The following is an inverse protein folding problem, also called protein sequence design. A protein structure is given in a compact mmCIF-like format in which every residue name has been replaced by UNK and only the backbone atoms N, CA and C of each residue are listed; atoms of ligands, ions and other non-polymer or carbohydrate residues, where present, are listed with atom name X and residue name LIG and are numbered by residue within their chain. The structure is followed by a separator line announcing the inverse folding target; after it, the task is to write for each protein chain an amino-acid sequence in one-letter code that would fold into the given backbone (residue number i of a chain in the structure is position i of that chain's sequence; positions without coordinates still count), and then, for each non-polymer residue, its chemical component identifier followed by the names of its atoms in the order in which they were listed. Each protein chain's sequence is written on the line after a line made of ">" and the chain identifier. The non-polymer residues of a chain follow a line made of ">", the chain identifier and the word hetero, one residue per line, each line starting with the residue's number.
data_IF_050189215799
#
_entry.id   IF_050189215799
#
_cell.length_a   1.000
_cell.length_b   1.000
_cell.length_c   1.000
_cell.angle_alpha   90.00
_cell.angle_beta   90.00
_cell.angle_gamma   90.00
#
_symmetry.space_group_name_H-M   'P 1'
#
loop_
_entity.id
_entity.type
_entity.pdbx_description
1 polymer ?
#
# COMPACT_ATOMS: atom_id res chain seq x y z
N UNK A 1 -6.12 11.20 25.52
CA UNK A 1 -5.95 10.69 24.25
C UNK A 1 -6.17 11.64 23.30
N UNK A 2 -7.05 12.24 23.38
CA UNK A 2 -7.89 13.06 22.39
C UNK A 2 -7.07 14.73 22.18
N UNK A 3 -6.02 14.83 23.19
CA UNK A 3 -5.15 15.92 22.74
C UNK A 3 -4.25 15.49 21.82
N UNK A 4 -3.71 13.97 22.03
CA UNK A 4 -2.56 13.66 20.86
C UNK A 4 -3.23 13.46 19.92
N UNK A 5 -4.44 12.68 19.70
CA UNK A 5 -5.24 12.66 18.57
C UNK A 5 -5.46 13.88 17.89
N UNK A 6 -5.81 14.70 18.29
CA UNK A 6 -5.24 16.40 17.73
C UNK A 6 -4.24 16.92 17.14
N UNK A 7 -3.14 16.49 17.78
CA UNK A 7 -1.82 17.13 17.13
C UNK A 7 -1.67 15.90 15.93
N UNK A 8 -1.81 15.00 16.22
CA UNK A 8 -1.13 14.06 14.91
C UNK A 8 -2.52 13.98 13.67
N UNK A 9 -3.39 14.73 14.22
CA UNK A 9 -4.23 15.19 12.59
C UNK A 9 -4.36 16.36 12.58
N UNK A 10 -3.29 17.20 13.02
CA UNK A 10 -2.97 19.10 12.78
C UNK A 10 -2.03 18.77 12.11
N UNK A 11 -0.52 17.80 12.80
CA UNK A 11 0.60 17.40 11.54
C UNK A 11 0.03 16.64 10.01
N UNK A 12 -1.06 15.64 10.79
CA UNK A 12 -1.11 15.26 9.30
C UNK A 12 -1.90 15.98 8.19
N UNK A 13 -2.36 17.07 8.64
CA UNK A 13 -3.28 18.04 7.62
C UNK A 13 -2.11 18.67 6.69
N UNK A 14 -0.90 19.21 7.81
CA UNK A 14 -0.08 19.75 6.91
C UNK A 14 0.74 18.56 5.84
N UNK A 15 0.56 17.61 6.57
CA UNK A 15 2.06 16.70 5.65
C UNK A 15 1.32 16.05 4.25
N UNK A 16 0.07 15.72 4.65
CA UNK A 16 -0.86 15.14 3.21
C UNK A 16 -1.12 15.92 2.36
N UNK A 17 -1.84 17.60 3.09
CA UNK A 17 -2.00 18.57 2.21
C UNK A 17 -1.25 18.94 1.37
N UNK A 18 0.03 19.08 1.57
CA UNK A 18 0.71 19.59 0.67
C UNK A 18 2.00 19.27 0.74
N UNK A 19 2.74 18.36 1.70
CA UNK A 19 4.23 17.91 1.37
C UNK A 19 4.01 16.79 0.53
N UNK A 20 3.19 15.78 0.85
CA UNK A 20 2.88 14.31 0.04
C UNK A 20 2.43 14.67 -1.57
N UNK A 21 1.72 15.70 -1.37
CA UNK A 21 1.22 15.85 -2.94
C UNK A 21 1.92 16.53 -3.79
N UNK A 22 3.05 17.38 -3.23
CA UNK A 22 4.13 17.70 -4.03
C UNK A 22 5.01 16.59 -4.41
N UNK A 23 5.76 16.35 -3.06
CA UNK A 23 6.74 15.31 -3.16
C UNK A 23 6.02 13.99 -4.52
N UNK A 24 5.00 13.47 -3.99
CA UNK A 24 5.12 12.37 -5.25
C UNK A 24 4.41 12.41 -6.30
N UNK A 25 3.67 13.31 -7.14
CA UNK A 25 3.23 14.28 -7.96
C UNK A 25 5.11 14.85 -8.79
N UNK A 26 5.43 15.51 -7.92
CA UNK A 26 7.04 15.84 -8.53
C UNK A 26 7.98 14.85 -8.37
N UNK A 27 8.63 13.77 -7.71
CA UNK A 27 9.40 12.69 -8.43
C UNK A 27 8.88 11.30 -8.86
N UNK A 28 7.74 11.45 -9.17
CA UNK A 28 6.87 10.63 -10.14
C UNK A 28 6.84 11.31 -11.65
N UNK A 29 6.48 12.49 -11.55
CA UNK A 29 6.97 13.15 -12.90
C UNK A 29 8.22 13.63 -13.32
N UNK A 30 9.16 13.70 -12.31
CA UNK A 30 10.91 13.42 -12.98
C UNK A 30 10.89 12.58 -13.28
N UNK A 31 10.65 11.42 -12.78
CA UNK A 31 11.16 9.67 -13.01
C UNK A 31 10.80 9.47 -14.51
N UNK A 32 9.30 10.00 -14.83
CA UNK A 32 8.36 9.73 -16.23
C UNK A 32 9.48 10.42 -16.88
N UNK A 33 10.11 11.86 -16.70
CA UNK A 33 10.83 12.72 -17.85
C UNK A 33 11.89 11.88 -17.72
N UNK A 34 12.49 12.09 -17.14
CA UNK A 34 14.15 11.31 -16.90
C UNK A 34 14.22 9.76 -17.37
N UNK A 35 13.53 9.05 -17.23
CA UNK A 35 13.22 7.73 -17.73
C UNK A 35 12.48 7.24 -19.31
N UNK A 36 12.10 8.58 -19.93
CA UNK A 36 11.05 8.61 -20.76
C UNK A 36 10.34 8.12 -20.65
N UNK A 37 9.54 8.11 -19.79
CA UNK A 37 7.64 7.89 -19.32
C UNK A 37 8.14 6.05 -19.52
N UNK A 38 8.78 5.43 -18.59
CA UNK A 38 9.50 4.11 -18.67
C UNK A 38 7.87 3.42 -18.37
N UNK A 39 7.14 3.82 -17.55
CA UNK A 39 6.06 3.68 -17.21
C UNK A 39 4.65 2.88 -18.64
N UNK A 40 4.98 3.75 -19.61
CA UNK A 40 4.66 3.29 -20.60
C UNK A 40 4.95 2.82 -22.02
N UNK A 41 6.59 2.88 -21.98
CA UNK A 41 7.06 2.35 -22.64
C UNK A 41 7.41 0.88 -22.51
N UNK A 42 8.55 0.26 -20.84
CA UNK A 42 8.12 -0.99 -20.50
C UNK A 42 7.19 -1.52 -20.31
N UNK A 43 6.31 -0.82 -20.30
CA UNK A 43 4.98 -1.48 -19.97
C UNK A 43 4.34 -3.01 -20.14
N UNK A 44 4.42 -3.18 -21.31
CA UNK A 44 4.53 -4.30 -22.19
C UNK A 44 5.51 -5.78 -21.60
N UNK A 45 6.67 -4.29 -21.84
CA UNK A 45 7.88 -5.62 -21.13
C UNK A 45 7.82 -6.25 -19.79
N UNK A 46 6.90 -5.31 -18.68
CA UNK A 46 6.49 -5.52 -17.49
C UNK A 46 5.45 -6.93 -16.92
N UNK A 47 4.57 -6.66 -18.19
CA UNK A 47 3.55 -7.77 -18.07
C UNK A 47 4.30 -9.07 -18.53
N UNK A 48 5.42 -8.92 -19.79
CA UNK A 48 5.55 -10.16 -20.06
C UNK A 48 6.55 -11.11 -18.54
N UNK A 49 7.49 -9.74 -18.01
CA UNK A 49 8.16 -10.02 -16.91
C UNK A 49 7.48 -11.23 -15.81
N UNK A 50 6.27 -10.66 -15.42
CA UNK A 50 5.23 -11.05 -14.20
C UNK A 50 4.55 -11.88 -14.74
N UNK A 51 3.89 -12.36 -16.21
CA UNK A 51 2.78 -13.23 -16.63
C UNK A 51 3.38 -14.19 -17.49
N UNK A 52 4.42 -14.06 -17.97
CA UNK A 52 5.12 -14.98 -18.90
C UNK A 52 5.90 -16.18 -18.26
N UNK A 53 6.39 -15.84 -16.80
CA UNK A 53 7.12 -16.54 -15.85
C UNK A 53 6.61 -17.12 -14.75
N UNK A 54 5.29 -17.27 -14.66
CA UNK A 54 4.95 -17.28 -13.38
C UNK A 54 4.99 -19.22 -13.36
N UNK A 55 5.86 -19.12 -11.89
CA UNK A 55 6.34 -20.83 -11.47
C UNK A 55 5.53 -20.49 -10.04
N UNK A 56 4.79 -21.07 -9.84
CA UNK A 56 3.94 -20.88 -8.22
C UNK A 56 4.89 -21.54 -7.63
N UNK A 57 5.79 -22.47 -7.96
CA UNK A 57 7.14 -23.25 -7.32
C UNK A 57 8.45 -22.78 -7.42
N UNK A 58 8.51 -21.42 -6.89
CA UNK A 58 9.53 -20.94 -6.69
C UNK A 58 10.73 -21.45 -6.61
N UNK A 59 12.00 -21.47 -7.27
CA UNK A 59 13.35 -22.03 -7.09
C UNK A 59 13.36 -21.39 -5.14
N UNK A 60 14.30 -22.30 -4.80
CA UNK A 60 14.72 -22.10 -3.63
C UNK A 60 16.54 -21.70 -4.11
N UNK A 61 16.26 -20.59 -3.40
CA UNK A 61 18.00 -19.56 -3.48
C UNK A 61 18.69 -19.83 -2.20
N UNK A 62 19.36 -20.13 -2.33
CA UNK A 62 20.50 -19.78 -0.41
C UNK A 62 20.77 -19.02 0.19
N UNK A 63 20.46 -17.81 -0.78
CA UNK A 63 20.24 -16.40 -0.46
C UNK A 63 19.19 -15.57 -1.74
N UNK A 64 18.66 -14.45 -0.68
CA UNK A 64 17.44 -14.19 -1.32
C UNK A 64 15.61 -14.76 -1.94
N UNK A 65 15.38 -14.10 -2.66
CA UNK A 65 14.09 -14.60 -3.25
C UNK A 65 14.40 -14.55 -4.94
N UNK A 66 13.10 -15.42 -5.61
CA UNK A 66 13.40 -15.50 -7.53
C UNK A 66 12.18 -14.33 -7.46
N UNK A 67 12.42 -13.26 -8.50
CA UNK A 67 11.76 -12.13 -9.29
C UNK A 67 9.99 -12.11 -8.70
N UNK A 68 9.44 -13.47 -9.03
CA UNK A 68 7.99 -13.61 -8.67
C UNK A 68 7.87 -13.51 -7.40
N UNK A 69 8.59 -14.08 -6.21
CA UNK A 69 8.55 -14.15 -4.52
C UNK A 69 8.79 -12.94 -4.24
N UNK A 70 9.45 -11.91 -5.09
CA UNK A 70 9.97 -11.04 -4.23
C UNK A 70 8.26 -9.43 -4.70
N UNK A 71 8.55 -9.69 -6.20
CA UNK A 71 7.21 -9.25 -6.16
C UNK A 71 5.67 -9.47 -5.75
N UNK A 72 5.35 -10.86 -5.17
CA UNK A 72 4.89 -11.56 -4.61
C UNK A 72 4.66 -10.18 -3.12
N UNK A 73 6.08 -10.44 -2.39
CA UNK A 73 5.94 -9.61 -1.11
C UNK A 73 6.22 -8.71 -1.17
N UNK A 74 5.63 -7.97 -2.18
CA UNK A 74 5.99 -6.66 -2.29
C UNK A 74 4.75 -6.16 -2.58
N UNK A 75 3.50 -6.78 -3.63
CA UNK A 75 2.06 -6.87 -3.64
C UNK A 75 1.57 -7.29 -2.49
N UNK A 76 2.14 -7.79 -1.60
CA UNK A 76 1.52 -8.71 -0.35
C UNK A 76 1.68 -7.38 0.70
N UNK A 77 2.57 -6.83 0.41
CA UNK A 77 2.86 -5.22 1.14
C UNK A 77 1.65 -4.14 0.96
N UNK A 78 1.10 -4.51 -0.30
CA UNK A 78 0.62 -3.07 -1.05
C UNK A 78 -0.66 -3.47 -1.05
N UNK A 79 -1.16 -4.41 -1.40
CA UNK A 79 -2.91 -4.98 -1.41
C UNK A 79 -2.99 -5.67 -0.21
N UNK A 80 -3.45 -4.69 0.32
CA UNK A 80 -3.66 -4.67 2.14
C UNK A 80 -5.55 -3.89 2.77
N UNK A 81 -5.36 -3.29 3.65
CA UNK A 81 -6.63 -2.66 3.81
C UNK A 81 -6.24 -1.37 3.29
N UNK A 82 -5.63 -0.69 2.56
CA UNK A 82 -5.47 0.07 2.13
C UNK A 82 -6.64 0.42 0.22
N UNK A 83 -6.39 -0.77 -0.04
CA UNK A 83 -7.52 -1.19 -1.38
C UNK A 83 -8.90 -0.98 -1.25
N UNK A 84 -9.15 -1.36 -0.01
CA UNK A 84 -10.77 -1.88 0.42
C UNK A 84 -11.28 -0.61 1.36
N UNK A 85 -10.38 -0.53 2.54
CA UNK A 85 -10.70 0.14 3.86
C UNK A 85 -10.50 1.92 3.59
N UNK A 86 -8.84 1.82 3.29
CA UNK A 86 -8.48 3.16 2.45
C UNK A 86 -9.53 3.96 1.28
N UNK A 87 -9.46 3.10 0.19
CA UNK A 87 -10.19 3.24 -0.88
C UNK A 87 -11.88 4.05 -0.64
N UNK A 88 -12.28 3.14 0.58
CA UNK A 88 -13.76 3.06 1.11
C UNK A 88 -13.43 4.46 2.02
N UNK A 89 -12.62 5.16 2.86
CA UNK A 89 -12.42 6.38 3.31
C UNK A 89 -11.99 7.19 2.28
N UNK A 90 -11.36 6.96 1.62
CA UNK A 90 -11.36 8.15 0.48
C UNK A 90 -12.51 8.67 -0.66
N UNK A 91 -13.47 7.67 -0.98
CA UNK A 91 -14.70 7.54 -1.32
C UNK A 91 -15.53 8.69 -0.25
N UNK A 92 -15.78 8.09 0.62
CA UNK A 92 -16.49 8.62 2.05
C UNK A 92 -15.95 10.34 2.07
N UNK A 93 -15.09 10.77 2.28
CA UNK A 93 -14.24 11.73 2.43
C UNK A 93 -14.24 12.87 1.16
N UNK A 94 -13.63 12.30 0.01
CA UNK A 94 -13.05 12.75 -0.62
C UNK A 94 -14.46 12.84 -1.88
N UNK A 95 -15.20 12.18 -1.98
CA UNK A 95 -16.16 12.19 -3.18
C UNK A 95 -15.49 10.56 -3.92
N UNK A 96 -16.34 10.22 -4.96
CA UNK A 96 -16.08 9.49 -6.47
C UNK A 96 -14.94 10.30 -6.82
N UNK A 97 -14.56 11.31 -7.16
CA UNK A 97 -13.49 11.92 -7.82
C UNK A 97 -12.08 11.69 -6.73
N UNK A 98 -12.25 11.10 -5.69
CA UNK A 98 -10.43 10.63 -5.13
C UNK A 98 -9.88 9.70 -5.49
N UNK A 99 -10.86 9.05 -6.73
CA UNK A 99 -10.35 7.72 -7.13
C UNK A 99 -9.67 8.01 -8.54
N UNK A 100 -10.22 9.08 -9.16
CA UNK A 100 -9.77 9.52 -9.89
C UNK A 100 -8.35 10.09 -9.69
N UNK A 101 -8.02 11.34 -8.86
CA UNK A 101 -6.82 11.61 -7.51
C UNK A 101 -6.01 10.23 -7.54
N UNK A 102 -6.18 9.06 -7.02
CA UNK A 102 -5.36 7.63 -7.04
C UNK A 102 -5.07 7.41 -8.15
N UNK A 103 -5.38 7.47 -9.25
CA UNK A 103 -4.71 6.80 -10.40
C UNK A 103 -3.85 7.50 -11.31
N UNK A 104 -4.04 9.19 -11.21
CA UNK A 104 -3.19 9.94 -11.37
C UNK A 104 -1.42 9.65 -10.59
N UNK A 105 -1.92 9.49 -8.90
CA UNK A 105 -0.68 9.25 -8.37
C UNK A 105 -0.17 7.44 -8.98
N UNK A 106 -0.63 6.32 -8.99
CA UNK A 106 0.06 5.34 -8.95
C UNK A 106 0.07 5.55 -10.56
N UNK A 107 -0.30 6.45 -11.05
CA UNK A 107 0.43 6.37 -12.89
C UNK A 107 2.07 7.06 -12.73
N UNK A 108 1.67 8.11 -12.26
CA UNK A 108 3.53 8.92 -11.98
C UNK A 108 4.42 7.79 -10.78
N UNK A 109 3.56 7.22 -10.00
CA UNK A 109 4.37 6.08 -8.98
C UNK A 109 4.51 5.09 -9.68
N UNK A 110 4.32 4.48 -10.44
CA UNK A 110 4.82 3.44 -11.58
C UNK A 110 6.54 3.38 -11.95
N UNK A 111 6.53 5.29 -12.40
CA UNK A 111 8.05 5.51 -12.37
C UNK A 111 8.62 5.54 -11.33
N UNK A 112 8.13 5.84 -10.20
CA UNK A 112 8.79 6.45 -8.70
C UNK A 112 9.24 4.74 -8.65
N UNK A 113 8.88 3.81 -8.41
CA UNK A 113 9.10 2.46 -8.02
C UNK A 113 9.78 1.87 -8.94
N UNK A 114 9.98 2.05 -10.03
CA UNK A 114 10.83 1.65 -10.88
C UNK A 114 11.91 2.14 -10.61
N UNK A 115 12.29 3.47 -10.30
CA UNK A 115 13.51 4.08 -9.30
C UNK A 115 13.94 3.23 -8.74
N UNK A 116 12.98 3.20 -7.26
CA UNK A 116 13.22 2.48 -6.24
C UNK A 116 13.85 1.31 -5.98
N UNK A 117 13.07 0.68 -7.16
CA UNK A 117 13.85 -0.99 -7.22
C UNK A 117 14.86 -1.10 -7.85
N UNK A 118 14.96 -0.45 -8.84
CA UNK A 118 16.54 -0.18 -10.03
C UNK A 118 17.36 0.09 -8.54
N UNK A 119 17.53 1.09 -7.77
CA UNK A 119 18.14 1.93 -6.78
C UNK A 119 18.20 0.95 -5.77
N UNK A 120 17.16 -0.56 -5.26
CA UNK A 120 17.56 -1.34 -4.43
C UNK A 120 18.31 -2.38 -4.75
N UNK A 121 18.26 -2.41 -6.09
CA UNK A 121 19.11 -3.70 -6.49
C UNK A 121 20.04 -3.17 -6.89
N UNK A 122 20.61 -2.07 -7.21
CA UNK A 122 21.87 -1.88 -7.34
C UNK A 122 22.85 -1.38 -5.82
N UNK A 123 22.20 -1.28 -5.22
CA UNK A 123 22.97 -0.84 -4.13
C UNK A 123 22.61 -1.86 -2.62
N UNK A 124 22.02 -3.28 -3.26
CA UNK A 124 22.18 -4.08 -2.41
C UNK A 124 23.44 -4.64 -1.89
N UNK A 125 23.62 -5.13 -0.77
CA UNK A 125 25.02 -5.46 -0.11
C UNK A 125 24.83 -7.21 0.14
N UNK A 126 25.86 -7.99 0.26
CA UNK A 126 25.51 -9.38 0.96
C UNK A 126 26.38 -9.07 2.27
N UNK A 127 24.91 -9.05 3.30
CA UNK A 127 25.72 -9.11 4.86
C UNK A 127 26.83 -10.17 5.23
N UNK A 128 27.19 -10.20 6.29
CA UNK A 128 28.05 -11.26 6.80
C UNK A 128 27.41 -12.77 6.92
N UNK A 129 26.06 -12.69 7.48
CA UNK A 129 25.31 -14.14 7.24
C UNK A 129 25.41 -14.55 6.31
N UNK A 130 26.29 -14.54 5.03
CA UNK A 130 25.20 -14.45 3.69
C UNK A 130 24.40 -14.20 3.04
N UNK A 131 23.20 -13.00 3.91
CA UNK A 131 22.07 -12.98 3.61
C UNK A 131 22.34 -11.57 2.89
N UNK A 132 21.02 -11.61 1.32
CA UNK A 132 21.31 -10.11 0.99
C UNK A 132 20.42 -8.97 1.69
N UNK A 133 20.84 -7.87 1.91
CA UNK A 133 20.12 -6.79 2.64
C UNK A 133 20.24 -5.30 1.74
N UNK A 134 18.83 -4.98 1.61
CA UNK A 134 18.55 -3.55 0.99
C UNK A 134 17.98 -2.87 1.10
N UNK A 135 17.15 -1.81 0.35
CA UNK A 135 16.44 -0.81 0.71
C UNK A 135 16.42 0.50 0.69
N UNK A 136 16.03 1.48 1.46
CA UNK A 136 16.19 3.26 1.10
C UNK A 136 17.57 2.99 2.10
N UNK A 137 17.75 2.58 3.20
CA UNK A 137 19.23 3.09 4.10
C UNK A 137 20.16 2.51 3.16
N UNK A 138 20.33 1.91 2.04
CA UNK A 138 21.46 2.07 1.56
C UNK A 138 21.83 2.54 0.39
N UNK A 139 21.04 2.77 0.09
CA UNK A 139 20.87 3.74 -0.99
C UNK A 139 20.48 5.33 -1.31
N UNK A 140 20.40 5.75 0.23
CA UNK A 140 20.25 7.20 0.73
C UNK A 140 21.81 7.21 1.39
N UNK A 141 22.50 5.79 2.03
CA UNK A 141 24.00 6.10 2.50
C UNK A 141 24.82 6.38 1.02
N UNK A 142 24.74 5.76 0.05
CA UNK A 142 24.88 5.76 -1.42
C UNK A 142 24.66 6.90 -1.93
N UNK A 143 24.21 7.65 -2.00
CA UNK A 143 23.71 9.16 -2.17
C UNK A 143 24.00 10.16 -1.30
N UNK A 144 24.05 9.96 -0.31
CA UNK A 144 24.94 10.75 0.78
C UNK A 144 25.81 10.27 1.55
N UNK A 145 27.26 10.66 1.98
CA UNK A 145 28.47 10.31 2.19
C UNK A 145 28.54 11.11 3.95
N UNK A 146 29.23 10.05 4.85
CA UNK A 146 29.66 11.08 6.18
C UNK A 146 28.45 10.75 6.98
N UNK A 147 28.42 11.97 7.80
CA UNK A 147 27.08 12.29 8.81
C UNK A 147 26.01 11.87 8.25
N UNK A 148 25.30 13.04 7.45
CA UNK A 148 24.53 13.24 6.67
C UNK A 148 23.70 12.66 6.26
N UNK A 149 24.35 11.61 5.45
CA UNK A 149 24.07 10.28 5.14
C UNK A 149 23.16 9.18 6.36
N UNK A 150 24.32 9.28 7.34
CA UNK A 150 23.18 8.00 8.43
C UNK A 150 22.90 8.68 9.00
N UNK A 151 22.39 10.33 9.05
CA UNK A 151 21.38 10.85 10.05
C UNK A 151 19.86 10.45 8.89
N UNK A 152 20.51 11.06 7.76
CA UNK A 152 18.58 10.51 6.89
C UNK A 152 18.68 9.06 6.72
N UNK A 153 19.50 8.39 6.59
CA UNK A 153 18.85 7.14 6.70
C UNK A 153 18.19 6.13 8.03
N UNK A 154 18.58 6.68 9.45
CA UNK A 154 18.88 6.63 10.36
C UNK A 154 16.97 7.27 10.85
N UNK A 155 17.04 8.18 10.32
CA UNK A 155 15.79 8.93 10.32
C UNK A 155 14.50 7.78 9.43
N UNK A 156 15.15 7.72 8.53
CA UNK A 156 13.96 6.87 7.31
C UNK A 156 14.05 5.71 7.90
N UNK A 157 15.36 4.87 9.10
CA UNK A 157 14.90 3.56 9.60
C UNK A 157 14.34 3.76 11.08
N UNK A 158 14.15 4.65 11.42
CA UNK A 158 13.17 4.82 12.28
C UNK A 158 11.90 5.04 12.05
N UNK A 159 11.27 5.72 10.82
CA UNK A 159 9.82 6.56 10.54
C UNK A 159 9.41 4.80 10.09
N UNK A 160 9.94 3.90 9.14
CA UNK A 160 9.46 3.22 8.45
C UNK A 160 9.32 1.99 9.45
N UNK A 161 9.85 1.61 10.71
CA UNK A 161 9.83 0.68 11.75
C UNK A 161 8.78 1.36 12.30
N UNK A 162 8.36 2.29 12.61
CA UNK A 162 7.09 2.99 13.50
C UNK A 162 5.87 2.84 12.18
N UNK A 163 6.32 3.40 10.95
CA UNK A 163 4.51 3.71 9.82
C UNK A 163 4.43 1.96 9.94
N UNK A 164 5.55 0.85 9.52
CA UNK A 164 4.78 -0.16 9.12
C UNK A 164 5.25 -1.19 9.97
N UNK A 165 6.28 -1.43 10.46
CA UNK A 165 6.64 -2.44 11.60
C UNK A 165 5.50 -2.38 12.74
N UNK A 166 4.94 -1.41 13.04
CA UNK A 166 4.33 -1.21 14.19
C UNK A 166 2.68 -0.68 14.53
N UNK A 167 2.74 0.50 14.05
CA UNK A 167 1.20 1.28 13.73
C UNK A 167 0.72 0.84 12.08
N UNK A 168 1.08 0.89 11.37
CA UNK A 168 0.42 0.12 10.45
C UNK A 168 0.20 -1.60 10.56
N UNK A 169 1.32 -2.38 11.16
CA UNK A 169 0.34 -3.51 11.37
C UNK A 169 -0.80 -3.68 12.22
N UNK A 170 -1.03 -2.76 12.52
CA UNK A 170 -1.86 -2.23 14.43
C UNK A 170 -3.43 -1.90 13.32
N UNK A 171 -3.19 -0.91 12.47
CA UNK A 171 -4.02 -0.82 11.16
C UNK A 171 -4.92 -2.10 10.45
N UNK A 172 -3.91 -3.02 9.85
CA UNK A 172 -3.98 -4.27 9.36
C UNK A 172 -4.49 -5.06 10.08
N UNK A 173 -4.43 -5.51 11.45
CA UNK A 173 -5.21 -6.06 12.44
C UNK A 173 -6.74 -5.58 12.94
N UNK A 174 -6.77 -4.77 13.02
CA UNK A 174 -7.33 -3.65 13.56
C UNK A 174 -8.63 -4.05 12.75
N UNK A 175 -8.47 -3.84 11.57
CA UNK A 175 -9.59 -4.06 10.52
C UNK A 175 -9.52 -5.38 9.85
N UNK A 176 -8.82 -6.45 10.00
CA UNK A 176 -9.15 -7.57 10.16
C UNK A 176 -10.17 -8.01 11.69
N UNK A 177 -9.78 -7.55 12.39
CA UNK A 177 -10.48 -7.62 13.58
C UNK A 177 -12.21 -7.30 14.14
N UNK A 178 -11.90 -6.01 13.61
CA UNK A 178 -13.40 -5.02 12.80
C UNK A 178 -14.44 -6.38 11.98
N UNK A 179 -14.03 -6.61 11.26
CA UNK A 179 -14.68 -6.55 9.89
C UNK A 179 -14.68 -8.66 9.93
N UNK A 180 -13.95 -9.25 10.40
CA UNK A 180 -14.31 -10.47 11.25
C UNK A 180 -15.13 -10.28 12.16
N UNK A 181 -15.25 -9.60 13.00
CA UNK A 181 -15.83 -9.64 14.87
C UNK A 181 -17.24 -8.95 13.69
N UNK A 182 -17.76 -8.58 12.78
CA UNK A 182 -18.79 -7.84 12.08
C UNK A 182 -19.68 -9.06 11.01
N UNK A 183 -18.51 -9.49 10.86
CA UNK A 183 -18.55 -10.96 9.73
C UNK A 183 -19.55 -12.08 10.95
N UNK A 184 -18.76 -12.71 11.25
CA UNK A 184 -18.55 -13.71 12.50
C UNK A 184 -19.30 -13.97 13.63
N UNK A 185 -19.46 -12.57 14.66
CA UNK A 185 -19.75 -12.50 15.66
C UNK A 185 -18.50 -12.79 16.80
N UNK A 186 -17.61 -12.76 16.52
CA UNK A 186 -16.09 -13.50 17.14
C UNK A 186 -15.37 -12.28 17.61
N UNK A 187 -15.40 -11.87 19.22
CA UNK A 187 -14.75 -11.15 19.67
C UNK A 187 -13.58 -10.99 18.92
N UNK A 188 -12.75 -9.94 18.74
CA UNK A 188 -11.82 -8.79 17.98
C UNK A 188 -10.72 -9.61 18.87
N UNK A 189 -10.62 -9.66 20.51
CA UNK A 189 -9.66 -10.50 20.94
C UNK A 189 -8.57 -11.56 20.42
N UNK A 190 -10.08 -12.65 20.28
CA UNK A 190 -9.80 -13.49 19.90
C UNK A 190 -9.36 -13.72 18.40
N UNK A 191 -9.55 -12.74 17.52
CA UNK A 191 -9.13 -12.99 16.55
C UNK A 191 -7.77 -12.75 16.06
N UNK A 192 -7.53 -11.81 17.28
CA UNK A 192 -6.01 -11.24 17.34
C UNK A 192 -5.37 -12.22 17.81
N UNK A 193 -5.79 -12.79 18.93
CA UNK A 193 -5.12 -14.17 19.65
C UNK A 193 -4.66 -15.34 18.16
N UNK A 194 -5.38 -15.47 17.72
CA UNK A 194 -5.34 -16.43 16.42
C UNK A 194 -4.11 -15.43 15.14
N UNK A 195 -4.31 -14.53 15.20
CA UNK A 195 -3.43 -13.60 14.12
C UNK A 195 -1.92 -13.44 14.79
N UNK A 196 -2.11 -13.08 15.70
CA UNK A 196 -0.01 -13.59 16.31
C UNK A 196 0.13 -14.81 16.32
N UNK A 197 -0.42 -15.55 16.75
CA UNK A 197 -0.09 -17.48 16.44
C UNK A 197 0.11 -17.54 15.24
N UNK A 198 -0.38 -17.42 14.08
CA UNK A 198 -0.25 -17.69 12.89
C UNK A 198 1.22 -16.66 12.19
N UNK A 199 1.25 -15.24 12.92
CA UNK A 199 2.15 -14.52 12.46
C UNK A 199 3.05 -15.12 13.28
N UNK A 200 3.29 -15.28 14.58
CA UNK A 200 4.60 -15.63 15.39
C UNK A 200 5.10 -16.97 14.63
N UNK A 201 3.98 -17.86 14.19
CA UNK A 201 5.15 -19.20 13.66
C UNK A 201 5.47 -18.72 12.01
N UNK A 202 5.04 -17.68 11.38
CA UNK A 202 5.81 -17.69 9.84
C UNK A 202 7.08 -16.28 10.32
N UNK A 203 6.68 -15.47 11.31
CA UNK A 203 8.13 -14.77 11.34
C UNK A 203 9.67 -15.66 12.22
N UNK A 204 8.78 -16.39 12.91
CA UNK A 204 9.99 -17.15 13.11
C UNK A 204 10.89 -18.04 12.09
N UNK A 205 9.93 -18.66 11.38
CA UNK A 205 10.46 -19.38 10.09
C UNK A 205 11.74 -18.41 8.91
N UNK A 206 11.23 -16.66 9.33
CA UNK A 206 12.35 -16.05 8.34
C UNK A 206 12.07 -15.59 7.55
N UNK A 207 12.66 -15.04 6.26
CA UNK A 207 12.48 -15.12 4.88
C UNK A 207 12.18 -16.16 4.26
N UNK A 208 12.41 -17.04 4.07
CA UNK A 208 12.31 -17.99 3.20
C UNK A 208 10.93 -18.75 3.31
N UNK A 209 10.21 -18.93 4.70
CA UNK A 209 8.93 -18.86 4.80
C UNK A 209 7.66 -17.81 4.78
N UNK A 210 8.02 -16.77 4.73
CA UNK A 210 7.72 -15.35 4.19
C UNK A 210 7.23 -15.90 3.09
N UNK A 211 8.06 -15.25 2.05
CA UNK A 211 8.48 -15.38 1.06
C UNK A 211 7.52 -16.76 0.41
N UNK A 212 7.59 -17.70 0.67
CA UNK A 212 6.39 -19.06 0.12
C UNK A 212 5.52 -18.87 0.74
N UNK A 213 4.87 -17.92 1.64
CA UNK A 213 3.67 -17.96 1.79
C UNK A 213 2.85 -17.04 1.31
N UNK A 214 3.68 -16.30 1.44
CA UNK A 214 3.16 -14.61 -0.07
C UNK A 214 2.83 -15.17 -1.38
N UNK A 215 3.93 -15.53 -1.93
CA UNK A 215 4.00 -16.39 -3.06
C UNK A 215 2.87 -17.26 -3.65
N UNK A 216 1.94 -17.35 -2.67
CA UNK A 216 1.03 -18.87 -2.62
C UNK A 216 -0.65 -18.17 -2.06
N UNK A 217 -0.76 -16.67 -1.74
CA UNK A 217 -1.39 -15.94 -0.62
C UNK A 217 -1.96 -14.95 -1.85
N UNK A 218 -1.17 -14.39 -2.42
CA UNK A 218 -1.28 -13.57 -3.12
C UNK A 218 -2.14 -13.64 -4.12
N UNK A 219 -2.09 -14.40 -5.07
CA UNK A 219 -2.69 -15.46 -6.20
C UNK A 219 -4.53 -15.57 -5.90
N UNK A 220 -4.13 -16.23 -4.32
CA UNK A 220 -5.58 -16.73 -4.24
C UNK A 220 -6.18 -15.61 -3.63
N UNK A 221 -5.38 -14.81 -3.25
CA UNK A 221 -6.65 -13.33 -2.94
C UNK A 221 -6.88 -12.86 -3.78
N UNK A 222 -6.67 -12.50 -4.87
CA UNK A 222 -6.73 -11.53 -5.85
C UNK A 222 -7.82 -12.34 -6.60
N UNK A 223 -7.65 -13.67 -6.99
CA UNK A 223 -8.59 -14.01 -7.27
C UNK A 223 -10.03 -14.00 -6.81
N UNK A 224 -10.06 -14.53 -5.70
CA UNK A 224 -10.86 -14.51 -4.70
C UNK A 224 -11.86 -13.14 -5.06
N UNK A 225 -11.00 -12.33 -4.57
CA UNK A 225 -11.82 -10.62 -4.68
C UNK A 225 -11.88 -10.18 -6.33
N UNK A 226 -11.32 -10.65 -7.19
CA UNK A 226 -11.70 -10.13 -8.52
C UNK A 226 -12.37 -11.08 -8.79
N UNK A 227 -12.73 -11.71 -8.69
CA UNK A 227 -14.44 -12.71 -9.10
C UNK A 227 -15.05 -12.49 -8.32
N UNK A 228 -15.21 -12.30 -6.93
CA UNK A 228 -16.51 -11.50 -6.29
C UNK A 228 -17.14 -9.90 -6.85
N UNK A 229 -15.71 -9.56 -6.97
CA UNK A 229 -15.75 -8.23 -7.41
C UNK A 229 -16.62 -7.67 -8.83
N UNK A 230 -16.14 -8.78 -10.05
CA UNK A 230 -16.64 -8.73 -11.20
C UNK A 230 -17.89 -9.40 -11.05
N UNK A 231 -18.77 -9.82 -10.23
CA UNK A 231 -20.21 -10.27 -10.06
C UNK A 231 -20.74 -9.58 -9.69
N UNK A 232 -20.17 -8.33 -9.12
CA UNK A 232 -20.99 -7.18 -8.77
C UNK A 232 -21.20 -6.70 -9.65
N UNK A 233 -19.95 -6.36 -10.19
CA UNK A 233 -20.38 -5.40 -11.38
C UNK A 233 -20.84 -5.73 -12.39
N UNK A 234 -21.10 -7.06 -12.77
CA UNK A 234 -21.54 -7.74 -13.99
C UNK A 234 -23.54 -7.49 -13.44
N UNK A 235 -23.73 -7.60 -12.03
CA UNK A 235 -25.10 -7.38 -11.77
C UNK A 235 -25.43 -6.40 -11.94
N UNK A 236 -24.51 -5.09 -11.57
CA UNK A 236 -24.52 -3.45 -11.74
C UNK A 236 -24.46 -3.26 -12.55
N UNK A 237 -24.03 -4.00 -14.16
CA UNK A 237 -23.93 -3.17 -15.58
C UNK A 237 -24.13 -2.17 -15.68
N UNK A 238 -25.62 -2.17 -16.09
CA UNK A 238 -26.46 -0.85 -15.43
C UNK A 238 -25.31 0.51 -15.79
N UNK A 239 -25.06 0.60 -14.32
CA UNK A 239 -24.55 1.81 -13.60
C UNK A 239 -22.90 1.49 -14.08
N UNK A 240 -22.55 1.40 -14.16
CA UNK A 240 -20.78 1.33 -14.62
C UNK A 240 -20.46 2.21 -15.41
N UNK A 241 -21.23 2.55 -16.21
CA UNK A 241 -20.51 3.64 -17.22
C UNK A 241 -20.96 5.14 -16.47
N UNK A 242 -22.27 5.17 -15.83
CA UNK A 242 -22.55 6.26 -14.74
C UNK A 242 -21.38 6.14 -13.79
N UNK A 243 -21.16 5.36 -13.21
CA UNK A 243 -20.08 5.20 -11.80
C UNK A 243 -18.76 5.90 -12.62
N UNK A 244 -17.83 5.31 -13.84
CA UNK A 244 -16.99 6.26 -14.24
C UNK A 244 -17.02 7.68 -14.72
N UNK A 245 -18.76 8.14 -15.00
CA UNK A 245 -18.79 9.09 -15.22
C UNK A 245 -18.80 9.93 -13.69
N UNK A 246 -18.97 9.60 -12.98
CA UNK A 246 -18.70 10.22 -11.21
C UNK A 246 -17.52 10.32 -11.18
N UNK A 247 -17.01 9.51 -11.67
CA UNK A 247 -15.77 9.80 -10.66
C UNK A 247 -14.79 10.89 -11.58
N UNK A 248 -15.09 10.64 -12.86
CA UNK A 248 -14.72 11.86 -13.45
C UNK A 248 -14.91 13.06 -13.35
N UNK A 249 -15.80 13.81 -13.30
CA UNK A 249 -16.97 14.75 -12.91
C UNK A 249 -16.53 14.93 -11.61
N UNK A 250 -16.28 14.08 -10.60
CA UNK A 250 -15.99 14.72 -9.55
C UNK A 250 -14.75 14.78 -9.05
N UNK A 251 -13.53 14.35 -9.52
CA UNK A 251 -12.22 14.70 -9.36
C UNK A 251 -11.99 16.24 -9.96
N UNK A 252 -13.04 16.81 -10.62
CA UNK A 252 -12.69 18.15 -11.21
C UNK A 252 -13.98 19.21 -11.08
N UNK A 253 -14.89 18.67 -10.63
CA UNK A 253 -16.27 19.34 -10.12
C UNK A 253 -16.76 18.62 -8.67
N UNK A 254 -15.80 18.45 -7.10
CA UNK A 254 -16.62 17.73 -6.44
C UNK A 254 -17.28 18.15 -5.94
N UNK A 255 -18.77 17.79 -4.87
CA UNK A 255 -19.81 18.66 -4.79
C UNK A 255 -18.91 19.46 -3.51
N UNK A 256 -19.75 20.49 -2.96
CA UNK A 256 -18.79 21.28 -2.02
C UNK A 256 -19.15 20.64 -0.85
N UNK A 257 -18.77 20.23 0.34
CA UNK A 257 -19.09 19.73 2.16
C UNK A 257 -20.18 21.02 2.20
N UNK A 258 -20.64 21.01 2.76
CA UNK A 258 -22.28 21.93 3.69
C UNK A 258 -21.14 23.23 4.11
N UNK A 259 -20.78 24.15 3.41
CA UNK A 259 -19.99 24.95 3.85
C UNK A 259 -18.88 25.38 3.27
N UNK A 260 -18.12 24.79 2.64
CA UNK A 260 -16.88 24.91 1.75
C UNK A 260 -16.80 25.35 0.45
N UNK A 261 -16.50 26.17 0.15
CA UNK A 261 -15.99 26.46 -1.13
C UNK A 261 -15.17 25.52 -2.36
N UNK A 262 -15.63 25.62 -3.35
CA UNK A 262 -15.05 24.37 -4.50
C UNK A 262 -13.47 24.29 -4.33
N UNK A 263 -12.62 25.01 -4.11
CA UNK A 263 -11.48 24.96 -3.74
C UNK A 263 -11.11 24.18 -2.66
N UNK A 264 -11.94 24.25 -1.63
CA UNK A 264 -11.60 23.01 -0.49
C UNK A 264 -11.84 21.65 -0.98
N UNK A 265 -12.86 21.07 -1.61
CA UNK A 265 -13.96 20.33 -2.06
C UNK A 265 -12.30 19.51 -3.00
N UNK A 266 -11.78 20.60 -3.97
CA UNK A 266 -10.98 19.60 -4.94
C UNK A 266 -9.68 19.74 -3.84
N UNK A 267 -9.24 20.47 -3.00
CA UNK A 267 -8.08 19.89 -1.91
C UNK A 267 -8.39 18.69 -0.97
N UNK A 268 -9.88 18.77 -0.64
CA UNK A 268 -10.00 17.52 -0.06
C UNK A 268 -10.00 15.96 -1.02
N UNK A 269 -10.68 16.16 -1.95
CA UNK A 269 -10.32 15.35 -2.67
C UNK A 269 -8.98 14.62 -3.56
N UNK A 270 -7.70 15.72 -4.20
CA UNK A 270 -6.70 15.59 -4.04
C UNK A 270 -6.12 14.81 -2.65
N UNK A 271 -5.83 15.37 -1.78
CA UNK A 271 -5.30 15.34 -0.19
C UNK A 271 -5.52 13.60 -0.40
N UNK A 272 -6.80 13.09 0.11
CA UNK A 272 -7.43 11.98 0.39
C UNK A 272 -6.70 10.94 -0.94
N UNK A 273 -6.90 11.34 -2.02
CA UNK A 273 -6.22 10.28 -3.18
C UNK A 273 -4.92 10.32 -2.96
N UNK A 274 -4.35 11.13 -2.82
CA UNK A 274 -2.61 11.08 -2.65
C UNK A 274 -1.97 10.39 -1.40
N UNK A 275 -2.64 10.88 -0.42
CA UNK A 275 -2.77 9.84 0.92
C UNK A 275 -3.01 8.40 1.02
N UNK A 276 -4.21 7.79 0.30
CA UNK A 276 -5.01 7.10 0.27
C UNK A 276 -4.23 6.24 -0.86
N UNK A 277 -3.49 6.74 -1.76
CA UNK A 277 -3.16 6.43 -2.81
C UNK A 277 -1.87 5.59 -2.53
N UNK A 278 -0.76 6.37 -1.86
CA UNK A 278 0.35 6.23 -1.43
C UNK A 278 0.61 5.14 -0.35
N UNK A 279 -0.54 4.95 0.44
CA UNK A 279 -0.58 4.02 1.22
C UNK A 279 -1.43 2.92 0.94
N UNK A 280 -2.08 2.93 0.04
CA UNK A 280 -2.06 1.25 -1.35
C UNK A 280 -0.96 1.00 -1.83
N UNK A 281 -0.38 1.50 -2.94
CA UNK A 281 0.30 1.12 -3.79
C UNK A 281 1.89 1.27 -3.45
N UNK A 282 2.32 2.50 -2.25
CA UNK A 282 3.37 2.09 -1.79
C UNK A 282 4.53 3.15 -2.64
N UNK A 283 4.28 3.95 -3.65
CA UNK A 283 5.59 4.03 -4.59
C UNK A 283 5.79 5.61 -4.27
N UNK A 284 7.18 5.63 -3.98
CA UNK A 284 7.40 7.04 -3.29
C UNK A 284 8.30 6.92 -1.85
N UNK A 285 7.10 5.65 -0.95
CA UNK A 285 7.50 5.81 0.07
C UNK A 285 8.80 5.05 0.84
N UNK A 286 9.31 4.10 -0.27
CA UNK A 286 10.51 3.42 0.09
C UNK A 286 10.24 2.07 0.96
N UNK A 287 9.20 1.84 1.31
CA UNK A 287 9.11 0.15 1.58
C UNK A 287 9.36 -0.99 0.74
N UNK A 288 8.17 -0.89 -0.29
CA UNK A 288 8.99 -2.42 -1.24
C UNK A 288 10.42 -2.31 -2.21
N UNK A 289 11.02 -1.58 -2.05
CA UNK A 289 12.61 -1.68 -1.84
C UNK A 289 13.13 -2.77 -1.33
N UNK A 290 12.78 -2.96 0.04
CA UNK A 290 13.39 -4.10 0.34
C UNK A 290 12.71 -5.18 -0.09
N UNK A 291 11.72 -5.78 -0.79
CA UNK A 291 11.45 -7.08 -1.08
C UNK A 291 12.09 -7.24 -2.30
N UNK A 292 12.34 -5.97 -3.12
CA UNK A 292 12.95 -5.70 -4.95
C UNK A 292 14.16 -6.25 -4.39
N UNK A 293 15.10 -5.38 -3.89
CA UNK A 293 16.76 -5.56 -3.39
C UNK A 293 16.92 -7.23 -3.27
N UNK A 294 15.91 -8.01 -2.65
CA UNK A 294 15.76 -9.11 -2.68
C UNK A 294 15.65 -10.57 -4.02
N UNK A 295 15.88 -10.07 -4.93
CA UNK A 295 15.06 -10.18 -5.98
C UNK A 295 16.76 -10.80 -6.92
N UNK A 296 16.74 -12.03 -7.15
CA UNK A 296 17.40 -12.18 -7.95
C UNK A 296 17.17 -12.41 -9.48
N UNK A 297 17.58 -11.46 -9.79
CA UNK A 297 17.53 -10.97 -11.51
C UNK A 297 18.55 -10.61 -12.01
N UNK A 298 19.51 -10.40 -13.30
CA UNK A 298 20.46 -10.56 -14.46
C UNK A 298 20.55 -8.76 -13.98
N UNK A 299 19.66 -7.91 -14.25
CA UNK A 299 19.40 -6.14 -14.71
C UNK A 299 18.66 -5.63 -13.46
N UNK A 300 19.19 -4.02 -13.61
CA UNK A 300 18.08 -3.82 -12.11
C UNK A 300 17.03 -3.22 -12.92
N UNK A 301 16.83 -3.25 -13.74
CA UNK A 301 15.99 -2.79 -15.00
C UNK A 301 14.96 -3.58 -14.80
N UNK A 302 15.10 -4.63 -14.87
CA UNK A 302 13.98 -6.31 -14.85
C UNK A 302 13.16 -6.24 -14.10
N UNK A 303 13.79 -5.66 -12.23
CA UNK A 303 13.20 -5.68 -11.24
C UNK A 303 12.32 -4.68 -11.40
N UNK A 304 13.25 -3.39 -11.56
CA UNK A 304 12.21 -2.23 -12.08
C UNK A 304 10.74 -2.15 -12.79
N UNK A 305 11.04 -2.59 -14.01
CA UNK A 305 9.59 -3.18 -14.77
C UNK A 305 8.77 -4.06 -14.03
N UNK A 306 9.31 -4.97 -13.35
CA UNK A 306 8.25 -5.87 -12.73
C UNK A 306 7.45 -5.07 -11.14
N UNK A 307 8.36 -4.10 -10.56
CA UNK A 307 7.63 -3.29 -9.89
C UNK A 307 6.71 -2.42 -9.87
N UNK A 308 6.66 -1.85 -10.77
CA UNK A 308 5.66 -0.97 -11.60
C UNK A 308 4.53 -1.76 -12.30
N UNK A 309 4.59 -2.83 -12.73
CA UNK A 309 3.28 -3.99 -12.66
C UNK A 309 2.49 -3.99 -11.28
N UNK A 310 3.28 -4.24 -10.01
CA UNK A 310 2.58 -4.67 -9.11
C UNK A 310 1.96 -3.24 -8.57
N UNK A 311 2.24 -2.07 -8.84
CA UNK A 311 1.54 -0.58 -8.60
C UNK A 311 0.47 -0.52 -9.68
N UNK A 312 0.57 -1.07 -10.65
CA UNK A 312 -0.24 -1.00 -11.82
C UNK A 312 -1.44 -2.59 -11.23
N UNK A 313 -1.61 -3.52 -10.69
CA UNK A 313 -1.80 -4.36 -10.40
C UNK A 313 -2.34 -3.55 -9.11
N UNK A 314 -2.02 -3.38 -7.92
CA UNK A 314 -2.61 -2.42 -6.82
C UNK A 314 -3.55 -1.49 -7.21
N UNK A 315 -3.11 -0.35 -7.72
CA UNK A 315 -4.36 0.89 -7.97
C UNK A 315 -5.53 0.69 -9.05
N UNK A 316 -5.03 0.09 -10.53
CA UNK A 316 -5.84 0.37 -11.47
C UNK A 316 -6.19 -0.91 -12.01
N UNK A 317 -6.32 -2.11 -10.86
CA UNK A 317 -7.18 -3.42 -10.90
C UNK A 317 -7.89 -3.43 -9.74
N UNK A 318 -6.71 -3.74 -8.68
CA UNK A 318 -7.69 -4.35 -7.10
C UNK A 318 -8.32 -3.19 -6.48
N UNK A 319 -7.90 -1.57 -6.50
CA UNK A 319 -8.35 -0.38 -5.73
C UNK A 319 -9.53 -0.38 -6.76
N UNK A 320 -9.28 -0.19 -7.99
CA UNK A 320 -10.29 0.49 -9.04
C UNK A 320 -10.95 -0.67 -9.40
N UNK A 321 -11.52 -1.91 -9.05
CA UNK A 321 -12.30 -3.12 -8.67
C UNK A 321 -13.22 -2.50 -7.49
N UNK A 322 -12.51 -2.49 -6.47
CA UNK A 322 -13.30 -2.24 -4.93
C UNK A 322 -13.95 -0.61 -5.50
N UNK A 323 -13.55 0.23 -5.84
CA UNK A 323 -14.38 1.67 -5.73
C UNK A 323 -15.26 0.81 -6.61
N UNK A 324 -15.37 0.46 -8.51
CA UNK A 324 -16.18 1.09 -9.01
C UNK A 324 -17.95 -0.40 -8.26
N UNK A 325 -17.24 -1.00 -7.32
CA UNK A 325 -18.24 -1.57 -6.55
C UNK A 325 -19.05 -0.86 -5.75
N UNK A 326 -18.02 -0.19 -5.04
CA UNK A 326 -18.54 0.51 -4.47
C UNK A 326 -19.87 2.11 -4.80
N UNK A 327 -19.01 2.51 -5.35
CA UNK A 327 -19.84 3.30 -6.16
C UNK A 327 -21.29 3.03 -7.15
N UNK A 328 -20.86 1.61 -7.85
CA UNK A 328 -22.08 1.38 -8.63
C UNK A 328 -23.63 0.78 -7.74
N UNK A 329 -23.08 0.51 -6.40
CA UNK A 329 -24.01 0.33 -5.38
C UNK A 329 -23.98 0.79 -4.72
N UNK A 330 -23.16 2.08 -3.95
CA UNK A 330 -23.76 2.88 -2.83
C UNK A 330 -24.33 3.91 -3.36
N UNK A 331 -23.86 4.61 -4.59
CA UNK A 331 -23.98 6.46 -4.93
C UNK A 331 -25.07 6.02 -6.22
N UNK A 332 -25.52 5.10 -6.39
CA UNK A 332 -26.57 5.08 -7.83
C UNK A 332 -27.81 5.14 -6.75
N UNK A 333 -29.10 5.81 -8.04
CA UNK A 333 -30.41 6.16 -7.17
C UNK A 333 -31.09 5.50 -6.55
N UNK A 334 -30.69 3.87 -6.26
CA UNK A 334 -30.99 3.07 -5.22
C UNK A 334 -30.13 2.78 -4.03
N UNK A 335 -28.72 3.27 -4.00
CA UNK A 335 -28.47 3.12 -3.16
C UNK A 335 -28.65 4.22 -2.39
N UNK A 336 -27.71 3.55 -0.44
CA UNK A 336 -28.10 4.88 0.10
C UNK A 336 -27.08 6.06 0.63
N UNK A 337 -26.29 6.29 -0.44
CA UNK A 337 -25.32 7.35 -0.61
C UNK A 337 -25.95 7.80 -1.72
N UNK A 338 -27.21 7.52 -2.53
CA UNK A 338 -27.31 8.33 -3.72
C UNK A 338 -26.95 9.82 -3.94
N UNK A 339 -27.45 10.56 -2.66
CA UNK A 339 -27.34 12.10 -3.13
C UNK A 339 -25.90 12.59 -2.76
N UNK A 340 -24.55 11.53 -2.79
CA UNK A 340 -23.30 11.99 -3.44
C UNK A 340 -23.18 12.55 -2.41
N UNK A 341 -23.36 12.87 -1.17
CA UNK A 341 -22.80 13.90 -0.15
C UNK A 341 -21.18 13.42 0.17
N UNK A 342 -20.29 14.24 0.24
CA UNK A 342 -18.81 14.03 0.71
C UNK A 342 -19.17 14.53 2.17
N UNK A 343 -19.01 13.38 3.27
CA UNK A 343 -19.08 13.67 4.31
C UNK A 343 -20.22 12.60 4.86
N UNK A 344 -21.48 12.96 4.25
CA UNK A 344 -22.68 12.47 4.65
C UNK A 344 -22.17 10.84 5.43
N UNK A 345 -22.33 11.15 6.50
CA UNK A 345 -22.44 9.92 7.50
C UNK A 345 -23.54 9.16 7.95
N UNK A 346 -24.24 8.21 6.94
CA UNK A 346 -25.13 7.69 7.47
C UNK A 346 -24.57 6.78 8.73
N UNK A 347 -25.14 7.03 9.91
CA UNK A 347 -24.56 6.73 11.26
C UNK A 347 -24.02 5.40 11.78
N UNK A 348 -24.65 4.60 10.74
CA UNK A 348 -24.38 3.05 10.39
C UNK A 348 -23.35 2.49 8.99
N UNK A 349 -22.64 3.72 8.72
CA UNK A 349 -22.23 3.16 7.62
C UNK A 349 -20.63 4.45 8.17
N UNK A 350 -19.41 3.51 7.61
CA UNK A 350 -17.98 3.86 8.02
C UNK A 350 -17.08 3.71 7.20
N UNK A 351 -15.61 3.89 6.91
CA UNK A 351 -14.52 3.32 6.31
C UNK A 351 -14.62 1.94 6.61
N UNK A 352 -14.82 1.23 7.47
CA UNK A 352 -14.17 0.13 7.56
C UNK A 352 -15.63 -1.16 7.28
N UNK A 353 -16.82 -0.47 7.16
CA UNK A 353 -17.66 -1.67 6.73
C UNK A 353 -18.55 -1.02 5.35
N UNK A 354 -18.30 0.08 4.10
CA UNK A 354 -18.49 0.59 3.17
C UNK A 354 -18.37 -0.73 1.99
N UNK A 355 -17.77 -1.24 2.27
CA UNK A 355 -17.32 -2.51 1.10
C UNK A 355 -18.44 -3.85 1.39
N UNK A 356 -18.24 -3.69 2.82
CA UNK A 356 -19.03 -5.30 2.88
C UNK A 356 -20.67 -4.74 2.79
N UNK A 357 -21.19 -3.75 3.13
CA UNK A 357 -22.32 -2.94 2.36
C UNK A 357 -22.61 -2.91 1.01
N UNK A 358 -21.61 -2.63 0.36
CA UNK A 358 -21.30 -2.63 -1.23
C UNK A 358 -21.55 -3.99 -2.31
N UNK A 359 -20.96 -4.87 -1.24
CA UNK A 359 -20.78 -6.50 -1.91
C UNK A 359 -22.39 -7.03 -1.05
N UNK A 360 -22.88 -6.24 0.01
CA UNK A 360 -24.09 -7.07 0.26
C UNK A 360 -24.93 -6.06 0.14
N UNK A 361 -25.36 -5.35 -1.08
CA UNK A 361 -26.54 -4.70 -2.29
C UNK A 361 -26.58 -5.91 -3.04
N UNK A 362 -26.01 -6.76 -3.51
CA UNK A 362 -25.79 -7.96 -4.66
C UNK A 362 -25.83 -9.22 -4.11
N UNK A 363 -25.45 -9.56 -3.03
CA UNK A 363 -25.17 -10.98 -2.60
C UNK A 363 -25.77 -10.82 -1.36
N UNK A 364 -26.78 -9.69 -0.24
CA UNK A 364 -27.62 -10.06 0.79
C UNK A 364 -26.12 -9.73 1.79
N UNK A 365 -26.66 -9.31 2.82
CA UNK A 365 -25.96 -8.35 3.55
C UNK A 365 -25.15 -9.43 4.73
N UNK A 366 -25.10 -10.79 5.13
CA UNK A 366 -25.03 -11.48 5.75
C UNK A 366 -23.53 -12.66 4.85
N UNK A 367 -23.94 -12.47 3.20
CA UNK A 367 -22.07 -13.12 2.69
C UNK A 367 -21.35 -12.12 2.06
N UNK A 368 -22.17 -10.95 1.87
CA UNK A 368 -21.77 -9.75 1.88
C UNK A 368 -20.30 -9.71 2.89
N UNK A 369 -21.12 -9.42 4.27
CA UNK A 369 -20.01 -9.32 5.55
C UNK A 369 -19.25 -10.54 5.08
N UNK A 370 -19.50 -11.23 5.38
CA UNK A 370 -18.23 -12.58 4.89
C UNK A 370 -17.21 -12.43 4.31
N UNK A 371 -17.89 -12.09 2.56
CA UNK A 371 -17.25 -12.36 1.48
C UNK A 371 -15.70 -11.03 1.81
N UNK A 372 -16.40 -9.64 2.19
CA UNK A 372 -15.48 -9.34 2.25
C UNK A 372 -14.56 -8.98 3.37
N UNK A 373 -15.07 -9.65 4.61
CA UNK A 373 -14.05 -10.09 5.79
C UNK A 373 -12.74 -11.03 5.32
N UNK A 374 -13.17 -12.04 4.56
CA UNK A 374 -12.56 -13.28 4.40
C UNK A 374 -11.42 -12.43 2.92
N UNK A 375 -11.71 -11.65 2.23
CA UNK A 375 -11.00 -10.73 1.37
C UNK A 375 -9.88 -9.31 1.74
N UNK A 376 -10.57 -9.55 2.94
CA UNK A 376 -10.15 -8.46 3.67
C UNK A 376 -8.97 -9.31 5.13
N UNK A 377 -9.06 -10.75 5.27
CA UNK A 377 -8.34 -11.05 5.94
C UNK A 377 -7.03 -11.61 5.31
N UNK A 378 -7.23 -11.54 4.47
CA UNK A 378 -6.28 -11.99 3.36
C UNK A 378 -4.97 -11.10 2.98
N UNK A 379 -6.01 -9.75 2.68
CA UNK A 379 -5.14 -9.04 1.97
C UNK A 379 -4.35 -7.95 3.19
N UNK A 380 -5.30 -7.72 4.31
CA UNK A 380 -4.57 -7.51 5.36
C UNK A 380 -3.34 -7.76 6.29
N UNK A 381 -3.58 -9.34 6.33
CA UNK A 381 -2.72 -10.66 6.88
C UNK A 381 -1.09 -10.73 5.91
N UNK A 382 -1.61 -10.77 4.27
CA UNK A 382 -0.45 -10.45 3.84
C UNK A 382 0.54 -9.48 3.78
N UNK A 383 -0.02 -8.34 4.38
CA UNK A 383 0.52 -6.87 4.52
C UNK A 383 1.29 -7.19 5.67
N UNK A 384 0.30 -7.70 6.61
CA UNK A 384 1.18 -7.28 7.93
C UNK A 384 2.62 -8.28 7.66
N UNK A 385 2.63 -9.23 7.08
CA UNK A 385 3.69 -10.35 6.60
C UNK A 385 4.93 -9.34 6.20
N UNK A 386 4.57 -8.62 4.94
CA UNK A 386 5.81 -7.36 4.35
C UNK A 386 6.05 -6.99 4.97
N UNK A 387 5.05 -5.93 5.53
CA UNK A 387 5.58 -4.42 6.44
C UNK A 387 6.51 -5.24 7.64
N UNK A 388 6.14 -6.77 8.25
CA UNK A 388 7.31 -6.98 9.15
C UNK A 388 8.53 -7.20 8.81
N UNK A 389 8.47 -7.85 7.95
CA UNK A 389 9.79 -8.12 7.00
C UNK A 389 10.46 -6.72 6.38
N UNK A 390 9.77 -5.45 6.34
CA UNK A 390 10.45 -4.41 5.95
C UNK A 390 11.07 -3.51 7.21
N UNK A 391 10.06 -3.67 8.87
CA UNK A 391 10.47 -3.41 9.90
C UNK A 391 12.11 -4.03 10.34
N UNK A 392 12.00 -5.34 10.16
CA UNK A 392 12.59 -6.47 10.59
C UNK A 392 14.31 -5.68 9.59
N UNK A 393 14.18 -5.34 8.98
CA UNK A 393 15.68 -5.07 8.18
C UNK A 393 15.99 -3.99 8.50
N UNK A 394 15.24 -2.93 8.96
CA UNK A 394 15.59 -1.34 9.26
C UNK A 394 15.98 -1.81 10.83
N UNK A 395 15.18 -2.60 11.41
CA UNK A 395 15.74 -2.79 12.70
C UNK A 395 17.33 -3.45 12.92
N UNK A 396 17.72 -4.27 12.49
CA UNK A 396 18.87 -4.85 11.51
C UNK A 396 19.48 -3.94 11.19
N UNK A 397 19.34 -2.91 10.37
CA UNK A 397 20.20 -1.90 9.97
C UNK A 397 20.69 -1.20 11.31
N UNK A 398 19.66 -0.76 12.47
CA UNK A 398 19.84 -0.13 13.07
C UNK A 398 20.81 -0.05 14.40
N UNK A 399 20.32 -1.38 15.15
CA UNK A 399 20.99 -2.12 15.91
C UNK A 399 21.51 -3.61 16.24
N UNK A 400 21.70 -4.24 14.79
CA UNK A 400 22.54 -5.43 14.00
C UNK A 400 21.50 -6.56 14.24
N UNK A 401 22.20 -7.70 13.88
CA UNK A 401 21.35 -8.98 13.10
C UNK A 401 20.56 -9.24 14.01
N UNK A 402 20.92 -9.74 15.83
CA UNK A 402 20.23 -9.83 16.90
C UNK A 402 18.83 -9.23 17.13
N UNK A 403 19.05 -8.15 16.88
CA UNK A 403 17.91 -7.31 17.23
C UNK A 403 16.50 -7.45 16.49
N UNK A 404 16.45 -8.43 15.73
CA UNK A 404 15.69 -8.85 14.87
C UNK A 404 14.65 -9.90 16.19
N UNK A 405 15.32 -10.21 17.26
CA UNK A 405 14.14 -11.30 17.76
C UNK A 405 13.31 -10.14 18.57
N UNK A 406 13.80 -9.09 19.53
CA UNK A 406 13.31 -8.37 20.51
C UNK A 406 12.06 -7.84 19.31
N UNK A 407 12.76 -6.75 18.53
CA UNK A 407 11.45 -6.65 17.28
C UNK A 407 10.66 -7.06 16.79
N UNK A 408 10.69 -8.44 16.83
CA UNK A 408 9.63 -9.45 16.27
C UNK A 408 8.40 -9.96 17.54
N UNK A 409 8.74 -9.95 18.97
CA UNK A 409 8.28 -9.60 19.54
C UNK A 409 7.26 -8.36 20.15
N UNK A 410 7.88 -7.54 20.24
CA UNK A 410 6.81 -5.98 19.57
C UNK A 410 6.14 -5.93 18.67
N UNK A 411 6.43 -6.14 17.49
CA UNK A 411 5.58 -6.20 16.39
C UNK A 411 4.57 -7.08 16.66
N UNK A 412 4.42 -8.33 17.16
CA UNK A 412 3.78 -9.26 17.60
C UNK A 412 2.72 -8.60 18.86
N UNK A 413 3.21 -7.80 19.99
CA UNK A 413 2.17 -7.11 20.95
C UNK A 413 1.33 -6.00 19.82
N UNK A 414 1.93 -5.34 18.98
CA UNK A 414 1.38 -4.16 18.22
C UNK A 414 0.64 -4.56 17.54
N UNK A 415 0.34 -5.78 16.70
CA UNK A 415 -0.26 -6.39 15.99
C UNK A 415 -2.04 -6.97 16.92
N UNK A 416 -1.69 -7.86 18.06
CA UNK A 416 -2.61 -7.78 19.30
C UNK A 416 -3.42 -6.45 19.72
N UNK A 417 -2.58 -5.54 19.94
CA UNK A 417 -3.31 -4.40 20.56
C UNK A 417 -3.84 -3.64 19.21
N UNK A 418 -3.43 -3.95 18.33
CA UNK A 418 -4.51 -3.41 16.71
C UNK A 418 -5.66 -3.59 16.71
N UNK A 419 -5.89 -5.11 17.17
CA UNK A 419 -7.36 -5.43 17.56
C UNK A 419 -7.84 -4.71 18.34
N UNK A 420 -7.54 -4.08 19.03
CA UNK A 420 -8.19 -3.64 20.63
C UNK A 420 -8.05 -2.35 20.50
N UNK A 421 -7.55 -1.45 19.88
CA UNK A 421 -7.72 0.21 19.26
C UNK A 421 -9.09 0.70 18.80
N UNK A 422 -8.74 1.97 18.85
CA UNK A 422 -9.75 2.86 18.19
C UNK A 422 -8.95 2.67 17.32
N UNK A 423 -10.06 3.08 15.71
CA UNK A 423 -9.65 2.94 14.35
C UNK A 423 -9.06 3.84 14.36
N UNK A 424 -9.40 5.57 14.59
CA UNK A 424 -8.93 6.38 14.00
C UNK A 424 -7.51 6.85 14.86
N UNK A 425 -7.40 6.36 15.94
CA UNK A 425 -5.90 6.93 16.17
C UNK A 425 -4.91 6.00 15.36
N UNK A 426 -5.16 5.14 15.03
CA UNK A 426 -3.99 3.69 14.86
C UNK A 426 -3.86 4.25 13.12
N UNK A 427 -4.63 4.84 12.77
CA UNK A 427 -4.74 4.83 11.39
C UNK A 427 -4.08 6.52 11.29
N UNK A 428 -4.27 7.18 12.28
CA UNK A 428 -3.74 9.02 11.99
C UNK A 428 -2.13 8.51 12.27
N UNK A 429 -1.67 7.73 13.51
CA UNK A 429 -0.44 7.70 13.80
C UNK A 429 0.41 7.01 12.31
N UNK A 430 -0.17 5.38 12.21
CA UNK A 430 0.43 5.36 10.81
C UNK A 430 0.54 6.23 9.19
N UNK A 431 -0.24 6.92 8.86
CA UNK A 431 -0.55 7.88 8.34
C UNK A 431 0.64 9.19 8.18
N UNK A 432 0.86 9.57 10.09
CA UNK A 432 2.06 10.62 10.15
C UNK A 432 3.48 9.90 9.91
N UNK A 433 3.41 8.68 10.05
CA UNK A 433 5.00 8.16 10.25
C UNK A 433 5.51 7.93 8.86
N UNK A 434 3.97 6.78 7.51
CA UNK A 434 4.60 7.02 6.44
C UNK A 434 4.53 8.13 5.82
N UNK A 435 4.25 9.17 5.90
CA UNK A 435 4.56 10.41 5.23
C UNK A 435 5.79 10.77 5.57
N UNK A 436 6.32 11.10 7.03
CA UNK A 436 7.87 11.62 7.51
C UNK A 436 8.61 10.54 6.41
N UNK A 437 8.45 9.21 6.32
CA UNK A 437 9.24 8.50 5.41
C UNK A 437 9.52 8.68 4.15
N UNK A 438 8.68 9.32 3.47
CA UNK A 438 8.57 9.75 2.36
C UNK A 438 9.48 10.59 2.26
N UNK A 439 9.95 11.47 2.77
CA UNK A 439 10.73 12.94 2.61
C UNK A 439 12.46 12.23 2.53
N UNK A 440 13.02 11.53 3.27
CA UNK A 440 13.94 10.90 3.26
C UNK A 440 14.11 10.36 1.84
N UNK A 441 13.38 9.48 1.60
CA UNK A 441 13.54 8.53 0.44
C UNK A 441 13.49 9.04 -1.38
N UNK A 442 12.20 10.26 -1.12
CA UNK A 442 12.65 11.28 -2.22
C UNK A 442 13.84 12.38 -2.26
N UNK A 443 14.33 12.36 -1.36
CA UNK A 443 15.75 13.19 -1.25
C UNK A 443 16.53 12.72 -2.06
N UNK A 444 16.59 10.98 -1.63
CA UNK A 444 18.04 10.13 -2.24
C UNK A 444 17.26 9.87 -3.59
N UNK A 445 16.16 10.11 -3.96
CA UNK A 445 15.52 9.63 -5.45
C UNK A 445 16.41 10.54 -5.97
N UNK A 446 15.91 12.00 -5.94
CA UNK A 446 16.30 12.70 -7.03
C UNK A 446 18.32 12.69 -6.84
N UNK A 447 18.81 12.53 -5.49
CA UNK A 447 19.97 12.70 -5.54
C UNK A 447 20.58 11.24 -6.42
N UNK A 448 20.09 10.10 -6.82
CA UNK A 448 20.31 9.44 -7.70
C UNK A 448 19.78 8.91 -8.91
N UNK A 449 19.34 10.59 -9.32
CA UNK A 449 18.51 9.95 -11.06
C UNK A 449 19.63 9.06 -11.74
N UNK A 450 20.65 9.85 -12.05
CA UNK A 450 21.80 9.64 -13.05
C UNK A 450 21.99 7.87 -12.82
N UNK A 451 21.91 7.25 -11.86
CA UNK A 451 22.08 5.95 -11.47
C UNK A 451 20.96 5.11 -12.30
N UNK A 452 19.68 5.61 -11.63
CA UNK A 452 18.34 5.11 -12.34
C UNK A 452 18.71 4.69 -13.48
N UNK A 453 18.99 6.75 -14.64
CA UNK A 453 18.88 6.34 -16.28
C UNK A 453 20.44 5.42 -16.87
N UNK A 454 21.57 5.25 -15.82
CA UNK A 454 22.28 3.91 -15.87
C UNK A 454 21.64 2.95 -16.39
N UNK A 455 20.90 2.43 -15.42
CA UNK A 455 20.59 1.14 -15.72
C UNK A 455 19.25 0.91 -16.36
N UNK A 456 18.69 1.90 -16.87
CA UNK A 456 17.21 2.33 -17.73
C UNK A 456 17.66 1.56 -19.19
N UNK A 457 17.37 0.82 -19.54
CA UNK A 457 16.84 0.44 -20.81
C UNK A 457 16.57 1.09 -21.90
N UNK A 458 16.95 1.20 -22.96
CA UNK A 458 16.46 2.19 -24.23
C UNK A 458 16.86 3.57 -23.85
N UNK A 459 17.41 4.24 -23.00
CA UNK A 459 17.18 5.53 -22.84
C UNK A 459 18.36 5.56 -23.93
N UNK A 460 18.25 7.00 -25.10
CA UNK A 460 19.36 7.44 -25.84
C UNK A 460 20.19 7.69 -24.74
N UNK A 461 21.54 7.81 -24.67
CA UNK A 461 22.22 8.16 -23.89
C UNK A 461 22.81 10.09 -24.62
#
# INVERSE_FOLDING_TARGET
>A
MDNLLHFVQTVNSYLSDYVLVILLIGVGLWYSIKTNFVQVRCFKEGMKKVFGNLKLNGEKHESGMSSFQALATAIAAQVGTGNIVGASGAILTGGPGAIFWMWVIAFFGMATIYAEAVLAQKTRIKGEDGQIKGGPVYYITTAFKGGFGKFLAGFFAIAIILALGFFGCMVQSNSIGSTCSTAFGIPSWVIGAVLVAICAFIFLGGVQRLASVTEKIVPIMAAIFLLGGLAVLIARIKYVPATFGMIFKYAFKPQAIIGGGFGAALKIALSQGAKRGLFSNEAGMGSTPHAHALANVAEPHDQGCVAMIGVFIDTFVVLTLNALVIISTMYTPDGVLANGYMGAVVDTIGKANLAQNAFGTVFGASFGNMFVAICLFFFAFSTILGWNLFGKINMQYLFGDKSYKIYTVIALVFIFLGTLASNDLVWELSDMFNQLMVIPNVIALFALTKMVQGCTKGLKK
#
